data_IF_123969274948
#
_entry.id   IF_123969274948
#
_cell.length_a   1.000
_cell.length_b   1.000
_cell.length_c   1.000
_cell.angle_alpha   90.00
_cell.angle_beta   90.00
_cell.angle_gamma   90.00
#
_symmetry.space_group_name_H-M   'P 1'
#
loop_
_entity.id
_entity.type
_entity.pdbx_description
1 polymer ?
#
# COMPACT_ATOMS: atom_id res chain seq x y z
N UNK A 1 -7.11 7.89 -2.16
CA UNK A 1 -7.85 6.74 -2.88
C UNK A 1 -8.86 7.49 -3.64
N UNK A 2 -10.13 8.76 -3.46
CA UNK A 2 -11.01 9.07 -3.99
C UNK A 2 -10.43 9.92 -5.54
N UNK A 3 -9.05 10.22 -5.39
CA UNK A 3 -9.02 10.76 -6.62
C UNK A 3 -8.39 10.24 -7.73
N UNK A 4 -7.93 8.91 -7.54
CA UNK A 4 -8.15 7.62 -8.48
C UNK A 4 -8.86 6.94 -8.55
N UNK A 5 -10.40 6.48 -7.54
CA UNK A 5 -11.77 6.28 -8.41
C UNK A 5 -11.97 6.95 -9.26
N UNK A 6 -11.50 8.35 -9.07
CA UNK A 6 -12.50 9.47 -10.12
C UNK A 6 -12.18 9.56 -11.18
N UNK A 7 -10.06 9.12 -11.06
CA UNK A 7 -9.84 8.96 -12.84
C UNK A 7 -10.43 7.56 -13.39
N UNK A 8 -10.34 6.96 -12.31
CA UNK A 8 -10.95 5.40 -12.81
C UNK A 8 -12.47 5.25 -13.70
N UNK A 9 -13.40 5.56 -12.94
CA UNK A 9 -14.67 6.06 -13.32
C UNK A 9 -14.45 6.75 -14.82
N UNK A 10 -13.98 7.81 -15.08
CA UNK A 10 -13.83 8.44 -16.32
C UNK A 10 -13.34 7.70 -17.30
N UNK A 11 -11.94 7.13 -16.82
CA UNK A 11 -11.05 6.54 -18.05
C UNK A 11 -11.45 4.70 -18.20
N UNK A 12 -12.11 4.65 -17.32
CA UNK A 12 -12.96 2.99 -16.80
C UNK A 12 -11.16 1.77 -17.77
N UNK A 13 -10.29 2.18 -16.72
CA UNK A 13 -9.25 1.32 -17.39
C UNK A 13 -9.16 -0.10 -16.90
N UNK A 14 -8.50 -0.99 -17.36
CA UNK A 14 -9.10 -2.52 -17.35
C UNK A 14 -8.11 -2.79 -15.68
N UNK A 15 -8.66 -4.05 -14.92
CA UNK A 15 -8.28 -4.15 -14.03
C UNK A 15 -6.58 -4.31 -13.31
N UNK A 16 -5.93 -4.89 -14.67
CA UNK A 16 -4.02 -4.87 -14.72
C UNK A 16 -4.26 -3.40 -14.85
N UNK A 17 -4.30 -2.95 -15.59
CA UNK A 17 -3.65 -1.00 -15.04
C UNK A 17 -4.31 -0.41 -14.02
N UNK A 18 -5.30 -1.23 -13.60
CA UNK A 18 -5.79 -0.24 -12.37
C UNK A 18 -4.70 -0.51 -11.21
N UNK A 19 -4.48 -2.12 -11.50
CA UNK A 19 -3.64 -2.47 -10.13
C UNK A 19 -2.03 -1.91 -10.18
N UNK A 20 -1.53 -1.62 -12.03
CA UNK A 20 -0.39 -1.11 -11.79
C UNK A 20 -0.16 0.28 -11.55
N UNK A 21 -1.42 1.47 -11.83
CA UNK A 21 -1.54 2.21 -11.14
C UNK A 21 -1.56 2.91 -10.07
N UNK A 22 -2.10 1.95 -9.19
CA UNK A 22 -2.39 2.00 -7.54
C UNK A 22 -0.77 1.38 -7.33
N UNK A 23 -0.09 0.87 -7.40
CA UNK A 23 1.16 0.59 -7.12
C UNK A 23 2.14 1.42 -7.56
N UNK A 24 2.20 1.98 -8.41
CA UNK A 24 3.02 3.25 -8.97
C UNK A 24 2.72 4.67 -7.89
N UNK A 25 1.79 4.70 -8.16
CA UNK A 25 0.84 5.59 -7.28
C UNK A 25 1.63 5.61 -5.47
N UNK A 26 1.59 4.42 -4.81
CA UNK A 26 1.51 4.57 -3.96
C UNK A 26 2.84 4.53 -3.32
N UNK A 27 3.88 3.86 -3.91
CA UNK A 27 5.44 3.54 -3.90
C UNK A 27 6.10 4.95 -4.21
N UNK A 28 5.21 5.75 -4.94
CA UNK A 28 6.54 6.89 -5.45
C UNK A 28 5.48 8.00 -4.06
N UNK A 29 4.21 7.54 -3.81
CA UNK A 29 4.55 8.84 -2.60
C UNK A 29 4.49 8.11 -1.45
N UNK A 30 5.14 6.69 -0.94
CA UNK A 30 5.89 6.24 0.42
C UNK A 30 7.21 6.85 0.20
N UNK A 31 8.10 6.72 -1.01
CA UNK A 31 9.53 7.11 -1.16
C UNK A 31 9.58 8.68 -1.78
N UNK A 32 8.70 9.72 -1.54
CA UNK A 32 8.39 11.20 -2.40
C UNK A 32 9.73 11.38 -1.90
N UNK A 33 10.13 11.86 -0.70
CA UNK A 33 11.64 12.59 -0.28
C UNK A 33 12.67 11.63 -1.17
N UNK A 34 13.13 10.96 -1.22
CA UNK A 34 13.58 9.75 -1.67
C UNK A 34 13.81 10.17 -2.85
N UNK A 35 12.75 9.74 -3.95
CA UNK A 35 12.74 10.43 -5.26
C UNK A 35 13.13 11.68 -5.47
N UNK A 36 12.47 12.78 -5.03
CA UNK A 36 12.54 14.02 -5.11
C UNK A 36 14.25 14.46 -4.61
N UNK A 37 14.64 13.88 -3.38
CA UNK A 37 16.13 14.45 -3.43
C UNK A 37 17.03 13.83 -4.49
N UNK A 38 16.78 12.42 -5.41
CA UNK A 38 17.07 11.88 -6.59
C UNK A 38 17.29 12.95 -7.54
N UNK A 39 15.60 13.20 -7.82
CA UNK A 39 15.45 13.99 -9.07
C UNK A 39 16.38 15.52 -8.81
N UNK A 40 16.70 15.86 -7.76
CA UNK A 40 16.99 17.21 -7.73
C UNK A 40 18.93 17.08 -7.77
N UNK A 41 19.18 16.12 -7.32
CA UNK A 41 20.96 15.75 -7.83
C UNK A 41 20.97 15.29 -9.18
N UNK A 42 20.20 14.94 -9.22
CA UNK A 42 20.28 14.53 -11.13
C UNK A 42 19.93 15.39 -12.32
N UNK A 43 18.79 16.24 -12.02
CA UNK A 43 18.33 17.25 -12.73
C UNK A 43 19.09 18.69 -12.51
N UNK A 44 20.12 18.80 -11.36
CA UNK A 44 20.35 19.82 -10.78
C UNK A 44 19.67 20.97 -10.65
N UNK A 45 18.01 20.49 -10.34
CA UNK A 45 17.33 21.76 -10.08
C UNK A 45 16.35 21.45 -8.71
N UNK A 46 15.80 22.58 -8.19
CA UNK A 46 15.01 22.32 -7.28
C UNK A 46 13.41 21.53 -7.50
N UNK A 47 12.74 21.27 -6.78
CA UNK A 47 11.45 21.23 -7.11
C UNK A 47 10.76 22.68 -7.78
N UNK A 48 10.30 23.35 -6.76
CA UNK A 48 10.30 25.04 -6.67
C UNK A 48 10.49 24.88 -8.66
N UNK A 49 11.68 25.05 -9.17
CA UNK A 49 12.21 25.20 -10.66
C UNK A 49 11.41 24.40 -11.04
N UNK A 50 10.84 23.13 -11.31
CA UNK A 50 10.41 21.99 -12.01
C UNK A 50 8.89 22.23 -12.29
N UNK A 51 7.92 22.71 -13.20
CA UNK A 51 6.25 22.52 -13.15
C UNK A 51 6.02 20.96 -12.49
N UNK A 52 4.98 21.22 -11.91
CA UNK A 52 4.26 20.22 -10.95
C UNK A 52 3.58 19.23 -12.01
N UNK A 53 3.55 19.36 -12.85
CA UNK A 53 3.38 18.08 -14.19
C UNK A 53 4.64 17.45 -14.25
N UNK A 54 5.39 18.26 -15.04
CA UNK A 54 6.84 17.67 -14.95
C UNK A 54 7.48 16.70 -13.67
N UNK A 55 7.26 17.50 -12.74
CA UNK A 55 7.86 16.70 -11.56
C UNK A 55 7.33 14.91 -11.17
N UNK A 56 5.72 15.39 -11.47
CA UNK A 56 5.12 14.16 -11.44
C UNK A 56 5.61 12.79 -12.71
N UNK A 57 6.04 13.46 -13.69
CA UNK A 57 6.40 12.58 -14.79
C UNK A 57 8.11 12.30 -14.29
N UNK A 58 8.66 13.65 -13.81
CA UNK A 58 9.90 12.62 -13.49
C UNK A 58 9.90 11.33 -12.36
N UNK A 59 9.26 11.79 -11.15
CA UNK A 59 8.65 11.02 -10.22
C UNK A 59 8.22 9.52 -10.55
N UNK A 60 7.42 9.56 -11.68
CA UNK A 60 6.84 7.95 -12.29
C UNK A 60 8.31 7.56 -12.92
N UNK A 61 8.78 8.39 -13.38
CA UNK A 61 9.91 7.78 -14.13
C UNK A 61 11.10 7.65 -13.40
N UNK A 62 11.89 8.22 -12.26
CA UNK A 62 12.81 7.74 -11.74
C UNK A 62 12.04 6.22 -10.77
N UNK A 63 11.21 6.25 -10.11
CA UNK A 63 10.90 4.87 -9.56
C UNK A 63 10.61 3.74 -10.25
N UNK A 64 9.89 3.97 -12.09
CA UNK A 64 9.85 2.90 -13.10
C UNK A 64 11.81 2.36 -13.05
N UNK A 65 12.57 3.41 -13.07
CA UNK A 65 14.15 3.13 -13.27
C UNK A 65 15.09 2.67 -12.37
N UNK A 66 14.72 2.78 -11.18
CA UNK A 66 15.08 2.44 -9.96
C UNK A 66 14.73 1.47 -9.04
N UNK A 67 13.33 1.23 -9.00
CA UNK A 67 12.84 0.23 -8.03
C UNK A 67 11.60 -0.28 -8.77
N UNK A 68 11.27 0.31 -9.53
CA UNK A 68 10.21 -1.44 -10.49
C UNK A 68 10.75 -1.97 -11.65
N UNK A 69 11.61 -2.98 -11.50
CA UNK A 69 11.83 -4.16 -12.53
C UNK A 69 10.93 -4.32 -13.65
N UNK A 70 9.66 -3.90 -13.37
CA UNK A 70 8.75 -4.44 -14.61
C UNK A 70 8.81 -3.60 -16.38
N UNK A 71 9.50 -2.69 -16.26
CA UNK A 71 9.34 -2.30 -17.44
C UNK A 71 11.04 -1.65 -18.04
N UNK A 72 11.53 -1.84 -19.46
CA UNK A 72 12.84 -1.66 -19.58
C UNK A 72 13.00 0.03 -19.52
N UNK A 73 14.14 0.20 -19.10
CA UNK A 73 14.55 1.46 -18.62
C UNK A 73 14.04 2.46 -21.08
N UNK A 74 14.34 1.57 -21.88
CA UNK A 74 14.39 2.66 -22.90
C UNK A 74 12.76 3.09 -22.72
N UNK A 75 11.71 2.04 -22.39
CA UNK A 75 10.07 2.34 -22.67
C UNK A 75 9.88 2.84 -21.66
N UNK A 76 10.56 2.83 -20.41
CA UNK A 76 9.91 4.49 -19.65
C UNK A 76 10.17 5.23 -20.19
N UNK A 77 11.72 5.93 -20.32
CA UNK A 77 11.94 6.85 -21.02
C UNK A 77 10.76 7.70 -22.49
N UNK A 78 10.99 6.63 -23.06
CA UNK A 78 9.96 6.95 -24.73
C UNK A 78 8.43 7.21 -24.05
N UNK A 79 8.01 6.54 -23.66
CA UNK A 79 6.22 6.70 -22.97
C UNK A 79 6.43 7.94 -22.07
N UNK A 80 7.39 8.12 -21.43
CA UNK A 80 7.12 9.60 -20.50
C UNK A 80 7.32 10.49 -21.57
N UNK A 81 8.24 10.49 -22.15
CA UNK A 81 8.83 11.78 -23.53
C UNK A 81 7.53 12.10 -24.52
N UNK A 82 6.83 10.88 -24.50
CA UNK A 82 5.63 11.04 -25.55
C UNK A 82 4.61 11.49 -24.57
N UNK A 83 4.47 10.92 -23.53
CA UNK A 83 2.97 11.44 -22.92
C UNK A 83 3.85 13.18 -22.25
N UNK A 84 4.47 13.81 -21.93
CA UNK A 84 5.10 15.20 -22.26
C UNK A 84 5.18 15.98 -23.62
N UNK A 85 5.21 15.17 -24.83
CA UNK A 85 4.84 15.98 -25.56
C UNK A 85 3.29 16.19 -26.14
N UNK A 86 2.81 15.18 -25.59
CA UNK A 86 0.72 15.79 -25.27
C UNK A 86 -0.21 16.94 -24.25
N UNK A 87 0.78 16.66 -23.53
CA UNK A 87 0.46 17.51 -22.41
C UNK A 87 0.93 18.54 -22.35
N UNK A 88 2.30 18.85 -22.92
CA UNK A 88 2.89 20.36 -22.89
C UNK A 88 3.74 20.58 -24.00
N UNK A 89 4.96 21.04 -24.30
CA UNK A 89 5.62 21.40 -25.02
C UNK A 89 6.93 20.40 -25.24
N UNK A 90 7.39 20.69 -26.52
CA UNK A 90 8.79 20.30 -27.08
C UNK A 90 10.25 20.22 -26.12
N UNK A 91 10.00 21.71 -25.89
CA UNK A 91 11.31 21.96 -24.56
C UNK A 91 11.02 21.03 -23.46
N UNK A 92 10.03 20.84 -23.00
CA UNK A 92 9.58 19.88 -21.61
C UNK A 92 10.19 18.16 -21.80
N UNK A 93 9.69 18.51 -23.19
CA UNK A 93 9.69 16.84 -23.69
C UNK A 93 11.42 16.76 -23.59
N UNK A 94 12.47 17.37 -24.19
CA UNK A 94 13.61 17.48 -23.92
C UNK A 94 14.17 17.50 -22.53
N UNK A 95 13.72 18.39 -21.64
CA UNK A 95 14.01 18.54 -20.61
C UNK A 95 13.49 17.38 -19.66
N UNK A 96 12.64 16.13 -19.73
CA UNK A 96 12.54 15.05 -19.34
C UNK A 96 13.32 13.76 -20.14
N UNK A 97 13.61 13.86 -21.11
CA UNK A 97 14.23 13.03 -22.11
C UNK A 97 15.43 13.46 -21.55
N UNK A 98 16.13 14.03 -20.83
CA UNK A 98 17.73 14.74 -20.96
C UNK A 98 18.03 14.17 -19.69
N UNK A 99 17.22 14.23 -18.45
CA UNK A 99 17.28 14.19 -17.47
C UNK A 99 17.07 12.64 -16.98
N UNK A 100 16.30 11.82 -17.52
CA UNK A 100 15.47 10.39 -17.39
C UNK A 100 17.02 9.50 -17.55
N UNK A 101 17.55 10.08 -19.17
CA UNK A 101 18.62 9.15 -19.76
C UNK A 101 20.17 9.68 -19.21
N UNK A 102 20.17 10.30 -18.32
CA UNK A 102 21.06 10.75 -17.27
C UNK A 102 21.19 10.43 -16.36
N UNK A 103 19.82 9.94 -15.97
CA UNK A 103 19.60 8.78 -14.71
C UNK A 103 20.11 7.35 -15.22
N UNK A 104 19.61 6.71 -16.02
CA UNK A 104 19.78 5.71 -16.44
C UNK A 104 21.21 5.64 -16.51
N UNK A 105 22.27 6.15 -17.41
CA UNK A 105 23.68 6.27 -17.23
C UNK A 105 24.19 6.30 -16.28
N UNK A 106 23.73 7.06 -15.44
CA UNK A 106 24.54 6.94 -13.75
C UNK A 106 24.57 6.00 -13.23
N UNK A 107 23.05 5.22 -13.51
CA UNK A 107 22.71 3.98 -12.17
C UNK A 107 23.78 3.05 -13.02
N UNK A 108 23.66 3.00 -14.45
CA UNK A 108 24.45 1.64 -15.61
C UNK A 108 26.14 1.89 -15.04
N UNK A 109 26.85 2.99 -14.52
CA UNK A 109 28.12 3.28 -14.63
C UNK A 109 27.97 2.96 -12.88
N UNK A 110 27.29 3.45 -12.13
CA UNK A 110 27.74 2.87 -10.57
C UNK A 110 25.95 2.87 -9.68
N UNK A 111 26.02 1.60 -9.84
CA UNK A 111 24.32 1.35 -9.15
C UNK A 111 24.45 1.41 -7.94
N UNK A 112 25.76 1.47 -7.25
CA UNK A 112 25.45 1.77 -5.81
C UNK A 112 25.53 3.29 -5.04
N UNK A 113 25.46 4.00 -6.39
CA UNK A 113 25.23 5.46 -5.77
C UNK A 113 24.60 6.39 -5.09
N UNK A 114 23.44 5.45 -5.24
CA UNK A 114 22.45 6.18 -4.45
C UNK A 114 22.22 5.35 -3.50
N UNK A 115 23.31 4.57 -2.46
CA UNK A 115 23.34 4.35 -1.21
C UNK A 115 24.10 5.68 -0.43
N UNK A 116 25.26 6.32 -1.23
CA UNK A 116 25.47 7.31 -0.49
C UNK A 116 24.06 8.99 0.20
N UNK A 117 23.28 8.32 -0.77
CA UNK A 117 22.49 9.28 0.03
C UNK A 117 21.58 8.80 1.53
N UNK A 118 21.62 7.96 1.62
CA UNK A 118 21.17 7.39 3.00
C UNK A 118 21.29 7.96 3.92
N UNK A 119 22.47 9.33 4.13
CA UNK A 119 22.90 10.29 5.04
C UNK A 119 21.95 11.25 4.86
N UNK A 120 21.12 11.70 3.98
CA UNK A 120 20.49 12.84 4.41
C UNK A 120 18.89 12.75 4.15
N UNK A 121 18.38 13.83 4.86
CA UNK A 121 17.31 13.44 5.90
C UNK A 121 15.86 13.44 4.94
N UNK A 122 16.02 13.49 3.85
CA UNK A 122 14.77 13.35 3.13
C UNK A 122 15.04 12.06 2.50
N UNK A 123 16.16 11.04 2.76
CA UNK A 123 16.07 9.94 1.92
C UNK A 123 15.09 9.07 2.92
N UNK A 124 14.42 9.38 4.13
CA UNK A 124 13.85 8.96 4.90
C UNK A 124 12.32 8.66 4.27
N UNK A 125 12.20 9.39 3.69
CA UNK A 125 11.05 10.31 2.97
C UNK A 125 9.78 9.97 4.02
N UNK A 126 9.88 10.84 5.35
CA UNK A 126 9.41 11.69 5.81
C UNK A 126 9.62 12.71 6.42
N UNK A 127 8.16 13.49 7.24
CA UNK A 127 8.22 15.20 7.02
C UNK A 127 9.25 15.17 8.46
N UNK A 128 10.04 16.03 8.52
CA UNK A 128 11.13 16.76 9.88
C UNK A 128 10.68 16.04 10.75
N UNK A 129 9.29 17.09 11.28
CA UNK A 129 8.83 17.02 12.54
C UNK A 129 8.72 16.01 13.05
N UNK A 130 8.08 14.54 12.01
CA UNK A 130 7.72 13.33 12.27
C UNK A 130 9.45 12.82 12.90
N UNK A 131 10.19 12.86 12.09
CA UNK A 131 11.37 12.25 12.55
C UNK A 131 11.99 13.08 13.75
N UNK A 132 12.02 14.24 13.69
CA UNK A 132 12.48 14.65 15.36
C UNK A 132 11.67 13.73 16.69
N UNK A 133 10.00 13.91 16.12
CA UNK A 133 9.56 13.43 17.34
C UNK A 133 10.07 11.63 17.36
N UNK A 134 9.71 11.09 16.31
CA UNK A 134 10.06 9.48 16.53
C UNK A 134 11.71 9.12 17.32
N UNK A 135 12.37 9.91 16.24
CA UNK A 135 13.82 9.97 17.07
C UNK A 135 14.14 10.07 18.56
N UNK A 136 13.47 11.19 19.28
CA UNK A 136 12.79 11.38 20.69
C UNK A 136 12.34 10.27 21.40
N UNK A 137 11.34 9.59 20.53
CA UNK A 137 10.92 8.52 21.60
C UNK A 137 11.53 7.19 21.48
N UNK A 138 12.27 7.08 20.16
CA UNK A 138 12.41 5.74 19.71
C UNK A 138 13.80 5.56 20.22
N UNK A 139 14.61 6.84 20.70
CA UNK A 139 15.74 7.00 20.02
C UNK A 139 16.47 6.31 18.66
N UNK A 140 17.84 6.72 18.41
CA UNK A 140 18.31 6.51 17.38
C UNK A 140 18.35 5.17 16.27
N UNK A 141 18.19 3.98 17.17
CA UNK A 141 18.35 2.57 16.64
C UNK A 141 16.86 2.73 16.11
N UNK A 142 15.99 2.87 17.25
CA UNK A 142 14.58 2.23 16.63
C UNK A 142 14.08 3.46 16.02
N UNK A 143 14.44 4.71 15.63
CA UNK A 143 14.33 5.36 14.87
C UNK A 143 14.32 4.50 13.44
N UNK A 144 15.68 3.94 13.25
CA UNK A 144 16.26 4.04 11.82
C UNK A 144 15.36 2.68 11.46
N UNK A 145 15.00 1.37 12.57
CA UNK A 145 14.24 0.21 12.08
C UNK A 145 12.94 0.89 11.49
N UNK A 146 12.49 1.69 12.28
CA UNK A 146 10.93 2.66 12.04
C UNK A 146 10.90 2.63 10.60
N UNK A 147 11.93 3.67 10.43
CA UNK A 147 12.28 4.51 9.12
C UNK A 147 12.38 3.50 7.75
N UNK A 148 13.04 2.36 7.79
CA UNK A 148 13.12 1.10 7.19
C UNK A 148 11.81 0.67 6.70
N UNK A 149 10.96 0.25 7.95
CA UNK A 149 10.07 -0.34 8.02
C UNK A 149 8.80 0.22 7.18
N UNK A 150 8.95 1.71 7.64
CA UNK A 150 7.68 2.00 6.93
C UNK A 150 8.04 2.83 5.60
N UNK A 151 9.00 2.45 4.99
CA UNK A 151 9.55 2.85 3.60
C UNK A 151 9.64 1.63 2.87
N UNK A 152 9.55 0.35 3.43
CA UNK A 152 9.03 -0.60 2.35
C UNK A 152 7.72 -1.31 2.37
N UNK A 153 7.66 -1.57 0.84
CA UNK A 153 6.45 -2.47 0.54
C UNK A 153 5.05 -2.96 2.21
N UNK A 154 4.27 -2.65 2.17
CA UNK A 154 3.64 -3.50 3.20
C UNK A 154 3.06 -5.18 3.15
N UNK A 155 3.25 -5.95 4.11
CA UNK A 155 2.64 -6.67 3.94
C UNK A 155 1.12 -7.10 4.07
N UNK A 156 0.65 -7.60 3.48
CA UNK A 156 -0.58 -8.07 3.17
C UNK A 156 -0.85 -9.53 4.41
N UNK A 157 -2.56 -9.44 4.60
CA UNK A 157 -2.72 -10.63 6.00
C UNK A 157 -3.46 -10.77 5.88
N UNK A 158 -4.16 -12.23 5.57
CA UNK A 158 -4.92 -12.56 5.69
C UNK A 158 -5.47 -13.25 7.41
N UNK A 159 -6.74 -12.72 7.69
CA UNK A 159 -7.03 -13.35 9.44
C UNK A 159 -7.78 -14.20 8.95
N UNK A 160 -7.43 -15.85 9.37
CA UNK A 160 -7.89 -16.89 9.59
C UNK A 160 -9.84 -16.57 10.35
N UNK A 161 -11.03 -16.97 10.42
CA UNK A 161 -12.07 -17.06 10.86
C UNK A 161 -12.16 -18.16 11.14
N UNK A 162 -12.40 -18.42 12.46
CA UNK A 162 -12.58 -20.09 12.67
C UNK A 162 -13.72 -20.80 12.84
N UNK A 163 -13.68 -21.05 11.52
CA UNK A 163 -14.95 -22.09 10.96
C UNK A 163 -14.42 -23.60 10.59
N UNK A 164 -13.59 -24.02 11.62
CA UNK A 164 -13.38 -25.92 11.46
C UNK A 164 -12.67 -26.59 10.98
N UNK A 165 -11.78 -25.43 9.93
CA UNK A 165 -11.22 -25.67 9.23
C UNK A 165 -9.77 -25.83 9.71
N UNK A 166 -8.55 -26.32 9.87
CA UNK A 166 -7.42 -26.82 10.29
C UNK A 166 -6.73 -26.00 9.24
N UNK A 167 -5.49 -25.11 9.36
CA UNK A 167 -4.97 -23.51 9.10
C UNK A 167 -3.84 -24.29 7.44
N UNK A 168 -3.54 -25.41 7.70
CA UNK A 168 -2.71 -26.60 6.81
C UNK A 168 -3.51 -26.75 5.70
N UNK A 169 -4.97 -26.87 5.42
CA UNK A 169 -6.01 -27.02 4.77
C UNK A 169 -6.42 -25.50 3.87
N UNK A 170 -6.16 -24.57 4.32
CA UNK A 170 -6.51 -23.52 4.21
C UNK A 170 -5.41 -22.89 3.42
N UNK A 171 -4.25 -23.30 3.67
CA UNK A 171 -2.91 -22.96 2.90
C UNK A 171 -2.82 -23.82 2.09
N UNK A 172 -3.34 -24.69 1.74
CA UNK A 172 -3.62 -26.03 0.87
C UNK A 172 -4.14 -25.66 -0.37
N UNK A 173 -5.61 -24.82 0.37
CA UNK A 173 -6.30 -24.37 -1.36
C UNK A 173 -6.40 -23.29 -1.52
N UNK A 174 -5.22 -21.99 -1.01
CA UNK A 174 -5.12 -20.95 -1.28
C UNK A 174 -3.73 -21.10 -2.32
N UNK A 175 -2.86 -22.29 -2.07
CA UNK A 175 -1.86 -22.26 -2.84
C UNK A 175 -2.16 -23.08 -4.25
N UNK A 176 -3.18 -23.69 -4.33
CA UNK A 176 -4.22 -24.29 -5.57
C UNK A 176 -4.47 -22.78 -6.45
N UNK A 177 -4.87 -22.17 -5.69
CA UNK A 177 -5.51 -20.71 -6.19
C UNK A 177 -4.62 -19.93 -6.67
N UNK A 178 -3.19 -20.53 -7.14
CA UNK A 178 -1.82 -19.82 -7.08
C UNK A 178 -1.43 -18.46 -6.01
N UNK A 179 -2.06 -18.67 -4.61
CA UNK A 179 -1.74 -18.02 -3.85
C UNK A 179 -0.58 -18.38 -2.88
N UNK A 180 0.23 -17.79 -2.84
CA UNK A 180 1.99 -18.13 -1.64
C UNK A 180 1.71 -17.27 -0.73
N UNK A 181 1.59 -18.19 0.92
CA UNK A 181 1.20 -17.58 2.02
C UNK A 181 2.74 -18.13 3.30
N UNK A 182 2.63 -17.54 3.50
CA UNK A 182 3.48 -17.71 5.48
C UNK A 182 2.55 -17.74 6.46
N UNK A 183 2.90 -18.57 7.13
CA UNK A 183 2.25 -18.77 8.70
C UNK A 183 2.59 -17.25 9.45
N UNK A 184 2.32 -16.69 9.52
CA UNK A 184 2.20 -15.28 10.49
C UNK A 184 2.01 -15.92 12.11
N UNK A 185 1.39 -16.34 12.48
CA UNK A 185 0.26 -16.47 13.90
C UNK A 185 -0.54 -17.76 13.14
N UNK A 186 -0.96 -18.18 14.84
CA UNK A 186 -2.25 -19.07 14.63
C UNK A 186 -3.55 -18.83 13.70
N UNK A 187 -3.88 -17.29 13.80
CA UNK A 187 -4.80 -16.53 12.95
C UNK A 187 -4.80 -15.80 11.86
N UNK A 188 -3.50 -15.74 11.62
CA UNK A 188 -2.55 -15.11 10.58
C UNK A 188 -1.83 -15.56 9.43
N UNK A 189 -2.19 -15.32 7.99
CA UNK A 189 -1.25 -15.84 7.34
C UNK A 189 -0.51 -14.65 6.78
N UNK A 190 0.38 -14.33 6.19
CA UNK A 190 0.52 -13.31 5.72
C UNK A 190 0.92 -14.48 3.79
N UNK A 191 0.30 -12.97 2.93
CA UNK A 191 0.56 -13.11 1.87
C UNK A 191 1.77 -13.01 0.86
N UNK A 192 1.93 -13.60 0.32
CA UNK A 192 3.39 -13.26 -0.76
C UNK A 192 2.33 -12.19 -1.93
N UNK A 193 2.74 -11.29 -2.35
CA UNK A 193 2.15 -10.30 -3.25
C UNK A 193 1.14 -9.48 -3.10
N UNK A 194 0.25 -9.05 -3.49
CA UNK A 194 -1.02 -8.44 -3.46
C UNK A 194 -2.41 -9.08 -3.10
N UNK A 195 -3.07 -8.97 -2.54
CA UNK A 195 -5.04 -10.01 -2.21
C UNK A 195 -5.35 -9.71 -3.38
N UNK A 196 -5.04 -9.70 -4.19
CA UNK A 196 -6.10 -9.19 -5.86
C UNK A 196 -7.01 -10.59 -6.10
N UNK A 197 -5.45 -11.78 -6.06
CA UNK A 197 -6.06 -13.07 -6.16
C UNK A 197 -6.94 -13.61 -4.56
N UNK A 198 -6.87 -13.13 -3.65
CA UNK A 198 -7.57 -13.36 -2.55
C UNK A 198 -8.60 -13.05 -2.57
N UNK A 199 -9.17 -11.58 -2.98
CA UNK A 199 -10.93 -11.54 -2.93
C UNK A 199 -11.62 -12.09 -4.54
N UNK A 200 -10.83 -13.27 -5.07
CA UNK A 200 -11.40 -13.87 -6.01
C UNK A 200 -11.76 -15.28 -5.73
N UNK A 201 -11.30 -15.83 -4.09
CA UNK A 201 -11.20 -16.72 -3.65
C UNK A 201 -12.50 -17.18 -3.37
N UNK A 202 -13.02 -18.86 -3.28
CA UNK A 202 -14.20 -19.13 -2.64
C UNK A 202 -14.31 -19.00 -0.91
N UNK A 203 -13.20 -19.18 -0.39
CA UNK A 203 -13.47 -18.95 0.97
C UNK A 203 -13.18 -17.71 1.45
N UNK A 204 -12.83 -16.31 0.47
CA UNK A 204 -13.14 -15.29 1.20
C UNK A 204 -14.08 -14.54 0.78
N UNK A 205 -15.16 -15.25 -0.16
CA UNK A 205 -16.42 -14.81 -0.89
C UNK A 205 -17.34 -15.53 0.20
N UNK A 206 -16.85 -16.77 0.99
CA UNK A 206 -18.06 -17.05 1.68
C UNK A 206 -17.60 -16.82 3.14
N UNK A 207 -16.36 -15.79 3.68
CA UNK A 207 -16.23 -15.47 4.70
C UNK A 207 -15.42 -16.08 6.23
N UNK A 208 -15.11 -17.05 5.33
CA UNK A 208 -13.73 -18.19 5.81
C UNK A 208 -12.67 -17.40 6.02
N UNK A 209 -12.60 -16.45 5.58
CA UNK A 209 -10.77 -15.31 5.42
C UNK A 209 -11.25 -13.90 5.62
N UNK A 210 -10.80 -13.05 6.46
CA UNK A 210 -10.48 -11.74 6.04
C UNK A 210 -9.32 -11.07 5.61
N UNK A 211 -9.38 -10.09 4.97
CA UNK A 211 -7.80 -9.27 5.01
C UNK A 211 -8.06 -8.14 6.04
N UNK A 212 -7.05 -8.38 6.77
CA UNK A 212 -6.95 -7.88 8.29
C UNK A 212 -5.42 -7.90 8.61
N UNK A 213 -4.95 -6.50 8.93
CA UNK A 213 -3.38 -6.48 9.60
C UNK A 213 -3.52 -7.20 10.80
N UNK A 214 -2.19 -7.98 11.33
CA UNK A 214 -2.36 -8.45 13.01
C UNK A 214 -2.02 -7.76 13.63
N UNK A 215 -1.67 -6.07 12.95
CA UNK A 215 -1.97 -5.09 14.36
C UNK A 215 -3.05 -4.47 14.81
N UNK A 216 -3.90 -4.20 13.31
CA UNK A 216 -5.40 -4.18 13.89
C UNK A 216 -6.29 -4.79 14.64
N UNK A 217 -5.90 -6.51 14.44
CA UNK A 217 -6.07 -6.98 15.05
C UNK A 217 -6.35 -7.27 16.52
N UNK A 218 -4.87 -7.14 16.83
CA UNK A 218 -4.21 -6.87 18.45
C UNK A 218 -4.62 -5.73 19.21
N UNK A 219 -5.50 -4.72 18.56
CA UNK A 219 -6.05 -3.66 19.21
C UNK A 219 -7.64 -4.57 19.77
N UNK A 220 -8.28 -5.24 19.07
CA UNK A 220 -9.32 -5.57 19.50
C UNK A 220 -9.06 -7.33 20.66
N UNK A 221 -7.99 -7.60 20.38
CA UNK A 221 -7.74 -8.82 21.30
C UNK A 221 -6.91 -7.69 23.03
N UNK A 222 -6.51 -6.72 23.09
CA UNK A 222 -6.46 -5.79 23.58
C UNK A 222 -7.97 -4.91 24.55
N UNK A 223 -8.79 -5.35 24.03
CA UNK A 223 -10.10 -4.84 24.73
C UNK A 223 -10.72 -6.21 25.26
N UNK A 224 -9.89 -7.50 25.48
CA UNK A 224 -10.57 -8.56 26.59
C UNK A 224 -12.16 -8.90 26.24
N UNK A 225 -13.26 -8.79 24.92
CA UNK A 225 -14.03 -8.90 24.68
C UNK A 225 -14.31 -10.68 25.40
N UNK A 226 -15.64 -10.68 26.20
CA UNK A 226 -16.39 -11.56 26.38
C UNK A 226 -17.76 -12.21 25.46
N UNK A 227 -17.88 -13.45 25.26
CA UNK A 227 -19.06 -13.89 24.58
C UNK A 227 -20.36 -13.06 25.73
N UNK A 228 -21.02 -12.75 24.82
CA UNK A 228 -22.52 -11.64 25.39
C UNK A 228 -22.55 -10.38 25.31
N UNK A 229 -21.04 -9.75 25.33
CA UNK A 229 -20.60 -8.63 25.67
C UNK A 229 -21.52 -7.89 24.39
N UNK A 230 -21.85 -6.61 24.99
CA UNK A 230 -22.17 -5.52 23.85
C UNK A 230 -21.13 -4.47 23.72
N UNK A 231 -20.76 -4.08 22.63
CA UNK A 231 -19.75 -3.15 21.94
C UNK A 231 -19.91 -2.23 21.02
N UNK A 232 -19.44 -1.04 21.64
CA UNK A 232 -20.09 -0.11 20.34
C UNK A 232 -18.43 0.03 19.64
N UNK A 233 -18.05 0.02 18.17
CA UNK A 233 -17.54 0.42 17.41
C UNK A 233 -17.73 1.65 16.74
N UNK A 234 -17.48 3.06 16.91
CA UNK A 234 -17.10 4.18 16.84
C UNK A 234 -16.67 5.07 15.67
N UNK A 235 -16.00 4.26 15.37
CA UNK A 235 -15.09 4.12 13.92
C UNK A 235 -14.84 3.13 12.69
N UNK A 236 -16.00 2.21 12.89
CA UNK A 236 -15.90 1.01 12.37
C UNK A 236 -15.92 0.96 10.84
N UNK A 237 -16.10 1.84 10.25
CA UNK A 237 -15.69 1.30 8.54
C UNK A 237 -14.27 1.05 8.50
N UNK A 238 -13.86 -0.07 7.33
CA UNK A 238 -14.50 -0.62 6.49
C UNK A 238 -15.25 -1.92 7.29
N UNK A 239 -15.32 -2.05 8.75
CA UNK A 239 -15.99 -3.01 9.29
C UNK A 239 -14.72 -4.37 9.77
N UNK A 240 -13.52 -4.42 9.93
CA UNK A 240 -12.82 -5.83 9.79
C UNK A 240 -12.76 -5.70 11.01
N UNK A 241 -12.33 -4.73 11.78
CA UNK A 241 -12.13 -4.84 13.64
C UNK A 241 -13.86 -5.80 14.35
N UNK A 242 -14.87 -4.84 14.05
CA UNK A 242 -16.20 -4.95 14.08
C UNK A 242 -16.36 -6.57 13.29
N UNK A 243 -15.98 -7.13 12.45
CA UNK A 243 -16.28 -8.65 12.28
C UNK A 243 -15.39 -9.47 13.17
N UNK A 244 -13.95 -9.05 13.34
CA UNK A 244 -13.44 -9.77 14.53
C UNK A 244 -14.13 -9.99 16.00
N UNK A 245 -14.65 -8.34 16.35
CA UNK A 245 -15.29 -8.41 17.72
C UNK A 245 -16.48 -9.36 17.76
N UNK A 246 -17.10 -9.13 16.79
CA UNK A 246 -18.13 -10.20 16.52
C UNK A 246 -18.24 -11.77 16.10
N UNK A 247 -17.03 -12.26 16.34
CA UNK A 247 -16.84 -13.78 16.09
C UNK A 247 -16.10 -13.75 17.96
N UNK A 248 -15.78 -12.98 18.69
CA UNK A 248 -15.23 -13.55 20.10
C UNK A 248 -17.09 -12.82 20.54
N UNK A 249 -17.77 -11.88 20.86
CA UNK A 249 -18.88 -11.94 21.14
C UNK A 249 -19.82 -12.71 20.96
N UNK A 250 -19.96 -13.65 19.73
CA UNK A 250 -20.90 -14.70 19.58
C UNK A 250 -22.37 -14.52 19.52
N UNK A 251 -23.04 -15.46 19.68
CA UNK A 251 -24.44 -15.32 18.86
C UNK A 251 -25.16 -14.38 20.29
N UNK A 252 -24.61 -14.67 21.59
CA UNK A 252 -25.35 -14.08 22.52
C UNK A 252 -24.82 -12.31 22.95
N UNK A 253 -24.12 -11.93 22.17
CA UNK A 253 -22.91 -10.55 22.09
C UNK A 253 -24.05 -9.74 21.40
N UNK A 254 -23.82 -7.83 21.28
CA UNK A 254 -24.09 -7.26 20.12
C UNK A 254 -23.33 -6.45 19.69
N UNK A 255 -22.90 -6.11 18.46
CA UNK A 255 -21.78 -4.98 18.26
C UNK A 255 -22.91 -3.72 17.70
N UNK A 256 -22.53 -2.50 17.67
CA UNK A 256 -23.08 -1.11 17.59
C UNK A 256 -21.83 -0.81 16.90
N UNK A 257 -21.96 -0.83 15.33
CA UNK A 257 -20.89 -0.58 14.36
C UNK A 257 -21.13 0.90 13.81
N UNK A 258 -20.79 2.08 14.01
CA UNK A 258 -21.03 3.38 13.05
C UNK A 258 -19.84 3.82 12.34
N UNK A 259 -19.92 5.10 11.19
CA UNK A 259 -19.19 5.69 11.05
C UNK A 259 -19.53 6.75 10.34
N UNK A 260 -18.79 7.79 10.10
CA UNK A 260 -18.80 9.26 9.51
C UNK A 260 -19.15 9.44 7.95
N UNK A 261 -18.66 8.40 7.22
CA UNK A 261 -18.74 8.23 6.17
C UNK A 261 -19.97 6.77 5.32
N UNK A 262 -20.81 7.13 5.31
CA UNK A 262 -21.76 5.70 4.20
C UNK A 262 -21.06 5.18 3.48
N UNK A 263 -20.59 6.00 2.32
CA UNK A 263 -20.57 4.61 1.44
C UNK A 263 -19.02 3.66 2.37
N UNK A 264 -18.54 4.08 3.00
CA UNK A 264 -17.62 2.95 3.97
C UNK A 264 -18.26 1.97 4.76
N UNK A 265 -19.58 2.51 5.66
CA UNK A 265 -20.69 2.10 6.38
C UNK A 265 -21.14 0.55 5.19
N UNK A 266 -21.46 1.02 3.57
CA UNK A 266 -21.79 0.36 3.02
C UNK A 266 -21.07 -0.86 2.89
N UNK A 267 -19.67 -0.23 2.68
CA UNK A 267 -18.53 -1.75 2.36
C UNK A 267 -18.81 -2.71 3.67
N UNK A 268 -18.65 -1.85 5.09
CA UNK A 268 -18.49 -2.79 6.31
C UNK A 268 -20.08 -3.83 5.60
N UNK A 269 -21.00 -3.27 5.84
CA UNK A 269 -22.64 -4.36 5.68
C UNK A 269 -22.13 -5.80 4.68
N UNK A 270 -21.70 -5.29 3.52
CA UNK A 270 -21.82 -6.22 2.93
C UNK A 270 -20.05 -7.20 3.30
N UNK A 271 -19.03 -7.01 3.77
CA UNK A 271 -18.66 -7.69 4.54
C UNK A 271 -19.28 -8.75 5.83
N UNK A 272 -19.93 -7.60 6.23
CA UNK A 272 -21.18 -8.20 7.38
C UNK A 272 -22.30 -9.50 6.89
N UNK A 273 -22.45 -9.11 5.97
CA UNK A 273 -23.38 -10.05 4.60
C UNK A 273 -22.71 -11.07 4.22
N UNK A 274 -21.39 -10.71 3.94
CA UNK A 274 -20.11 -12.21 3.48
C UNK A 274 -20.11 -13.12 4.39
N UNK A 275 -19.95 -13.00 5.83
CA UNK A 275 -19.47 -13.62 6.88
C UNK A 275 -20.78 -14.50 7.58
N UNK A 276 -22.25 -14.09 6.67
CA UNK A 276 -23.10 -14.66 7.63
C UNK A 276 -23.78 -13.52 9.16
N UNK A 277 -23.32 -12.67 9.39
CA UNK A 277 -23.24 -11.92 10.72
C UNK A 277 -24.25 -11.28 10.50
N UNK A 278 -25.55 -11.30 10.53
CA UNK A 278 -26.43 -10.19 10.82
C UNK A 278 -27.20 -9.46 11.92
N UNK A 279 -26.41 -9.67 13.09
CA UNK A 279 -26.80 -9.36 14.43
C UNK A 279 -25.81 -7.89 15.08
#
# INVERSE_FOLDING_TARGET
DSLIEKVYTKYNPDYLVRSRCRVIVNDVIRLLGRIDLIIKIVSGKNQKQISEPMQSILRIGFYEILIDDNTPNYATVDSLVNLTKSISNRKSAGFINAVLRKLVRKNNNNPDWINSLSNHSEWNSMPDWIQRRWKKNLGSEGFIKMIESVNENPHSFIRIDKNGKKVEQIIKDLSNDGIDTKIFSESFLMVKGGVGKVLQTKMFKNGEISIQNPASAAVVDCLNVKRGDFVIDVCAAPGTKSLYLSSLVGDSGMILASDVRTERVEMGKRDVYRHGKLN
#
